data_IF_791160563702
#
_entry.id   IF_791160563702
#
_cell.length_a   1.000
_cell.length_b   1.000
_cell.length_c   1.000
_cell.angle_alpha   90.00
_cell.angle_beta   90.00
_cell.angle_gamma   90.00
#
_symmetry.space_group_name_H-M   'P 1'
#
loop_
_entity.id
_entity.type
_entity.pdbx_description
1 polymer ?
#
# COMPACT_ATOMS: atom_id res chain seq x y z
N UNK A 1 -5.84 -20.89 -6.75
CA UNK A 1 -6.15 -19.87 -5.97
C UNK A 1 -6.46 -21.02 -4.27
N UNK A 2 -4.92 -20.38 -3.62
CA UNK A 2 -4.92 -20.89 -2.19
C UNK A 2 -6.78 -20.82 -1.18
N UNK A 3 -6.58 -21.56 -0.19
CA UNK A 3 -7.98 -21.59 0.64
C UNK A 3 -8.24 -20.42 1.58
N UNK A 4 -7.19 -19.89 1.74
CA UNK A 4 -7.06 -18.47 2.79
C UNK A 4 -7.64 -17.28 2.04
N UNK A 5 -6.67 -16.98 1.12
CA UNK A 5 -6.66 -16.25 0.07
C UNK A 5 -7.71 -16.30 -0.40
N UNK A 6 -8.37 -17.40 -1.26
CA UNK A 6 -10.09 -17.57 -1.96
C UNK A 6 -11.27 -16.72 -0.63
N UNK A 7 -11.11 -17.51 0.76
CA UNK A 7 -11.81 -16.91 1.71
C UNK A 7 -11.48 -15.52 1.88
N UNK A 8 -10.67 -15.13 1.65
CA UNK A 8 -10.33 -13.80 1.98
C UNK A 8 -11.19 -12.73 0.71
N UNK A 9 -10.82 -13.06 -0.09
CA UNK A 9 -11.60 -12.60 -2.07
C UNK A 9 -13.27 -12.77 -1.85
N UNK A 10 -13.39 -13.82 -1.08
CA UNK A 10 -15.26 -14.22 -0.95
C UNK A 10 -15.60 -13.20 -0.14
N UNK A 11 -15.10 -12.93 1.20
CA UNK A 11 -15.52 -12.17 2.00
C UNK A 11 -15.37 -10.53 1.67
N UNK A 12 -15.15 -10.23 0.21
CA UNK A 12 -14.85 -9.03 0.58
C UNK A 12 -16.04 -7.97 -0.96
N UNK A 13 -15.45 -7.21 -1.30
CA UNK A 13 -16.43 -6.55 -2.43
C UNK A 13 -15.78 -5.80 -3.51
N UNK A 14 -16.48 -5.24 -4.58
CA UNK A 14 -15.84 -4.16 -5.50
C UNK A 14 -16.46 -2.68 -5.10
N UNK A 15 -16.22 -1.55 -5.20
CA UNK A 15 -16.63 -0.26 -5.59
C UNK A 15 -16.10 0.06 -7.03
N UNK A 16 -16.97 0.78 -8.01
CA UNK A 16 -16.39 1.17 -8.75
C UNK A 16 -15.37 2.87 -8.51
N UNK A 17 -14.35 2.85 -8.78
CA UNK A 17 -13.72 4.12 -8.89
C UNK A 17 -12.87 4.11 -10.28
N UNK A 18 -13.61 5.00 -11.10
CA UNK A 18 -13.01 5.33 -12.60
C UNK A 18 -13.60 4.60 -13.18
N UNK A 19 -14.26 4.10 -13.39
CA UNK A 19 -15.13 2.76 -14.50
C UNK A 19 -13.88 1.53 -13.86
N UNK A 20 -13.50 1.57 -12.93
CA UNK A 20 -12.63 0.57 -12.57
C UNK A 20 -13.16 -0.39 -10.83
N UNK A 21 -12.86 -1.22 -11.11
CA UNK A 21 -13.08 -2.45 -10.10
C UNK A 21 -12.09 -2.30 -9.02
N UNK A 22 -12.65 -1.80 -8.03
CA UNK A 22 -11.59 -1.76 -6.70
C UNK A 22 -11.83 -2.61 -5.90
N UNK A 23 -11.02 -3.43 -5.28
CA UNK A 23 -11.60 -4.80 -4.02
C UNK A 23 -11.63 -3.93 -2.84
N UNK A 24 -11.73 -4.26 -1.72
CA UNK A 24 -12.06 -3.80 -0.35
C UNK A 24 -12.41 -4.91 0.25
N UNK A 25 -12.00 -5.18 2.02
CA UNK A 25 -12.73 -5.56 2.84
C UNK A 25 -13.48 -4.83 4.12
N UNK A 26 -14.55 -4.88 4.23
CA UNK A 26 -15.31 -4.35 5.63
C UNK A 26 -15.14 -5.12 6.60
N UNK A 27 -15.18 -5.25 7.79
CA UNK A 27 -15.44 -5.89 8.70
C UNK A 27 -15.31 -5.24 10.50
N UNK A 28 -16.18 -6.42 11.54
CA UNK A 28 -15.96 -5.37 12.84
C UNK A 28 -17.27 -4.18 12.62
N UNK A 29 -17.00 -3.73 14.06
CA UNK A 29 -17.53 -2.56 14.37
C UNK A 29 -17.09 -1.53 15.91
N UNK A 30 -17.45 -0.46 15.58
CA UNK A 30 -16.29 0.75 16.38
C UNK A 30 -15.97 1.76 15.54
N UNK A 31 -14.88 2.66 16.24
CA UNK A 31 -14.42 3.69 15.44
C UNK A 31 -14.15 2.88 13.59
N UNK A 32 -14.05 3.92 12.50
CA UNK A 32 -13.21 3.40 11.13
C UNK A 32 -11.96 3.39 11.13
N UNK A 33 -11.32 1.92 10.69
CA UNK A 33 -9.91 2.03 10.73
C UNK A 33 -9.63 2.06 9.40
N UNK A 34 -9.17 2.58 8.65
CA UNK A 34 -8.44 2.69 7.43
C UNK A 34 -7.00 1.82 7.04
N UNK A 35 -7.00 0.50 7.07
CA UNK A 35 -5.53 0.01 6.70
C UNK A 35 -5.31 0.07 4.94
N UNK A 36 -3.80 0.89 4.95
CA UNK A 36 -3.52 1.10 3.68
C UNK A 36 -2.11 0.19 3.16
N UNK A 37 -2.67 -0.67 2.73
CA UNK A 37 -1.27 -2.04 2.69
C UNK A 37 0.16 -1.28 1.72
N UNK A 38 1.27 -1.97 1.59
CA UNK A 38 2.58 -1.97 1.11
C UNK A 38 2.56 -2.51 -0.18
N UNK A 39 3.99 -2.08 -0.90
CA UNK A 39 3.72 -2.96 -2.22
C UNK A 39 5.42 -3.57 -2.60
N UNK A 40 4.76 -4.90 -3.36
CA UNK A 40 3.81 -5.37 -4.20
C UNK A 40 2.75 -5.87 -3.40
N UNK A 41 2.44 -5.52 -2.42
CA UNK A 41 1.42 -6.51 -1.58
C UNK A 41 -0.08 -6.00 -1.86
N UNK A 42 -0.88 -6.58 -0.55
CA UNK A 42 -2.44 -6.50 -0.69
C UNK A 42 -2.99 -6.49 0.74
N UNK A 43 -4.44 -6.15 0.48
CA UNK A 43 -5.31 -6.37 1.97
C UNK A 43 -4.66 -7.42 2.87
N UNK A 44 -4.51 -8.60 2.25
CA UNK A 44 -4.07 -10.35 2.19
C UNK A 44 -3.30 -10.24 3.71
N UNK A 45 -2.31 -8.63 3.60
CA UNK A 45 -1.34 -8.59 4.16
C UNK A 45 -2.25 -8.43 5.98
N UNK A 46 -3.30 -7.84 6.06
CA UNK A 46 -3.74 -7.78 6.88
C UNK A 46 -4.61 -9.00 7.98
N UNK A 47 -4.56 -9.94 6.86
CA UNK A 47 -4.88 -11.23 7.52
C UNK A 47 -4.52 -11.68 8.97
N UNK A 48 -3.16 -11.79 9.78
CA UNK A 48 -2.81 -12.16 10.48
C UNK A 48 -3.56 -11.10 11.80
N UNK A 49 -3.60 -9.80 11.48
CA UNK A 49 -4.27 -8.88 12.55
C UNK A 49 -5.70 -8.58 12.81
N UNK A 50 -5.95 -9.17 11.37
CA UNK A 50 -7.69 -8.45 10.76
C UNK A 50 -8.27 -9.60 12.48
N UNK A 51 -7.93 -10.26 12.90
CA UNK A 51 -9.42 -11.03 13.83
C UNK A 51 -9.48 -9.77 15.36
N UNK A 52 -8.07 -9.27 15.47
CA UNK A 52 -7.82 -8.48 16.81
C UNK A 52 -8.59 -7.15 16.35
N UNK A 53 -8.64 -6.65 15.30
CA UNK A 53 -8.48 -5.39 14.81
C UNK A 53 -10.24 -5.18 14.96
N UNK A 54 -10.90 -6.25 14.49
CA UNK A 54 -12.38 -6.61 14.27
C UNK A 54 -12.77 -6.43 15.53
N UNK A 55 -12.22 -7.00 16.57
CA UNK A 55 -13.16 -6.43 17.70
C UNK A 55 -13.37 -5.57 18.11
N UNK A 56 -12.39 -4.13 17.47
CA UNK A 56 -13.01 -2.58 18.46
C UNK A 56 -12.82 -2.14 17.30
N UNK A 57 -12.54 -1.89 15.87
CA UNK A 57 -12.99 -1.13 14.97
C UNK A 57 -13.32 -1.67 13.77
N UNK A 58 -14.22 -0.81 12.96
CA UNK A 58 -14.92 -0.73 11.46
C UNK A 58 -13.81 -0.75 11.01
N UNK A 59 -13.00 -1.76 10.68
CA UNK A 59 -11.82 -1.79 9.58
C UNK A 59 -12.13 -2.16 8.23
N UNK A 60 -11.83 -1.32 7.59
CA UNK A 60 -11.51 -0.59 6.03
C UNK A 60 -10.37 -1.37 5.27
N UNK A 61 -9.64 -2.17 4.55
CA UNK A 61 -8.68 -2.96 4.27
C UNK A 61 -8.75 -2.97 2.55
N UNK A 62 -8.90 -1.72 1.38
CA UNK A 62 -8.80 -1.71 0.11
C UNK A 62 -7.68 -2.10 -0.34
N UNK A 63 -7.65 -3.05 -1.35
CA UNK A 63 -6.10 -3.36 -2.40
C UNK A 63 -6.20 -2.14 -3.78
N UNK A 64 -5.04 -1.61 -3.28
CA UNK A 64 -5.05 -0.12 -4.38
C UNK A 64 -5.00 -0.63 -5.25
N UNK A 65 -5.19 0.27 -6.70
CA UNK A 65 -5.46 -0.20 -8.28
C UNK A 65 -3.82 -0.69 -8.87
N UNK A 66 -3.66 -1.90 -9.45
CA UNK A 66 -2.71 -1.92 -10.11
C UNK A 66 -1.92 -3.39 -8.72
N UNK A 67 -2.97 -3.57 -7.82
CA UNK A 67 -2.01 -4.65 -6.75
C UNK A 67 -3.39 -5.51 -6.34
N UNK A 68 -3.59 -6.63 -5.64
CA UNK A 68 -4.58 -7.82 -4.87
C UNK A 68 -5.17 -7.92 -5.84
N UNK A 69 -6.65 -7.93 -5.70
CA UNK A 69 -7.74 -7.95 -6.38
C UNK A 69 -8.44 -7.21 -6.80
N UNK A 70 -7.68 -5.58 -7.11
CA UNK A 70 -7.95 -4.67 -7.90
C UNK A 70 -7.82 -4.49 -8.87
N UNK A 71 -8.52 -3.65 -10.00
CA UNK A 71 -8.32 -3.53 -11.65
C UNK A 71 -6.78 -3.38 -11.95
N UNK A 72 -6.51 -3.69 -12.85
CA UNK A 72 -4.65 -3.57 -13.27
C UNK A 72 -4.89 -2.52 -14.67
N UNK A 73 -5.25 -1.51 -15.15
CA UNK A 73 -5.23 -1.04 -16.54
C UNK A 73 -4.06 -0.88 -17.08
N UNK A 74 -3.49 -1.15 -17.57
CA UNK A 74 -1.87 -1.35 -18.46
C UNK A 74 -1.50 0.10 -19.04
N UNK A 75 -2.94 1.07 -19.07
CA UNK A 75 -3.04 2.67 -19.76
C UNK A 75 -3.12 3.49 -18.59
N UNK A 76 -2.44 3.63 -17.83
CA UNK A 76 -2.72 4.20 -16.47
C UNK A 76 -1.43 4.71 -16.07
N UNK A 77 -1.67 5.50 -15.45
CA UNK A 77 -0.78 6.64 -14.67
C UNK A 77 -0.88 6.80 -13.12
N UNK A 78 -0.45 5.67 -12.72
CA UNK A 78 -0.21 5.28 -10.83
C UNK A 78 0.55 6.40 -10.42
N UNK A 79 -0.09 6.70 -8.93
CA UNK A 79 0.73 7.88 -8.27
C UNK A 79 0.34 7.72 -7.57
N UNK A 80 0.55 8.02 -6.02
CA UNK A 80 0.49 8.73 -4.82
C UNK A 80 -0.77 9.49 -4.43
N UNK A 81 -1.09 10.42 -4.94
CA UNK A 81 -2.20 11.51 -5.21
C UNK A 81 -3.59 10.55 -5.73
N UNK A 82 -3.33 9.87 -7.00
CA UNK A 82 -4.55 9.01 -7.38
C UNK A 82 -4.92 7.84 -6.39
N UNK A 83 -3.82 6.95 -5.44
CA UNK A 83 -4.11 6.43 -4.43
C UNK A 83 -4.60 6.38 -3.34
N UNK A 84 -4.61 7.87 -3.46
CA UNK A 84 -5.05 8.93 -1.80
C UNK A 84 -6.50 9.52 -2.59
N UNK A 85 -6.97 9.57 -3.39
CA UNK A 85 -8.50 10.09 -4.44
C UNK A 85 -9.06 8.44 -4.10
N UNK A 86 -8.57 7.56 -4.54
CA UNK A 86 -8.74 6.34 -4.50
C UNK A 86 -9.47 5.97 -3.35
N UNK A 87 -8.79 6.44 -1.69
CA UNK A 87 -8.94 6.07 -0.99
C UNK A 87 -10.53 7.05 -0.20
N UNK A 88 -10.05 8.24 -0.81
CA UNK A 88 -10.97 8.69 0.17
C UNK A 88 -12.65 8.88 -1.28
N UNK A 89 -12.64 8.49 -2.26
CA UNK A 89 -13.55 7.64 -2.96
C UNK A 89 -14.22 6.83 -2.75
N UNK A 90 -13.55 5.61 -2.30
CA UNK A 90 -13.82 4.39 -0.77
C UNK A 90 -14.67 5.14 0.53
N UNK A 91 -13.74 5.94 0.82
CA UNK A 91 -14.62 6.50 2.41
C UNK A 91 -15.64 7.19 2.10
N UNK A 92 -15.94 7.55 1.55
CA UNK A 92 -17.03 8.73 0.58
C UNK A 92 -18.05 7.44 0.29
N UNK A 93 -17.95 7.05 -0.82
CA UNK A 93 -18.81 5.27 -1.17
C UNK A 93 -19.25 4.97 0.29
N UNK A 94 -18.82 4.94 1.53
CA UNK A 94 -19.15 4.15 2.71
C UNK A 94 -19.90 4.74 3.82
N UNK A 95 -20.02 6.13 3.82
CA UNK A 95 -20.41 7.01 3.87
C UNK A 95 -20.09 7.63 5.58
N UNK A 96 -18.36 7.32 5.37
CA UNK A 96 -16.82 7.10 6.09
C UNK A 96 -16.72 8.86 6.61
N UNK A 97 -17.08 9.41 7.33
CA UNK A 97 -16.38 10.93 7.58
C UNK A 97 -15.31 11.64 8.13
N UNK A 98 -14.81 10.36 8.79
CA UNK A 98 -13.79 9.97 9.64
C UNK A 98 -13.57 8.37 9.77
N UNK A 99 -11.93 8.67 9.67
CA UNK A 99 -10.92 7.56 10.31
C UNK A 99 -10.13 7.72 11.10
N UNK A 100 -9.03 6.77 11.88
CA UNK A 100 -7.61 6.23 11.98
C UNK A 100 -7.58 5.68 10.70
N UNK A 101 -6.13 5.58 10.82
CA UNK A 101 -5.44 5.08 9.76
C UNK A 101 -4.23 4.31 9.93
N UNK A 102 -4.17 3.06 9.40
CA UNK A 102 -2.76 1.99 9.72
C UNK A 102 -1.90 1.78 8.37
N UNK A 103 -0.89 2.73 7.79
CA UNK A 103 -0.73 2.40 6.99
C UNK A 103 0.89 2.10 6.53
N UNK A 104 1.37 1.23 5.68
CA UNK A 104 2.88 0.30 5.49
C UNK A 104 3.61 0.69 4.42
N UNK A 105 4.47 0.92 4.10
CA UNK A 105 5.33 0.75 3.03
C UNK A 105 4.87 2.06 1.83
N UNK A 106 4.29 2.02 0.93
CA UNK A 106 3.69 2.94 -0.11
C UNK A 106 2.64 3.46 0.59
N UNK A 107 1.97 2.65 1.25
CA UNK A 107 0.52 3.13 2.65
C UNK A 107 1.45 4.48 3.46
N UNK A 108 2.36 4.33 3.61
CA UNK A 108 2.78 5.91 4.51
C UNK A 108 2.93 6.74 3.52
N UNK A 109 3.23 6.44 2.44
CA UNK A 109 3.01 7.85 1.34
C UNK A 109 1.36 8.14 0.97
N UNK A 110 0.90 7.43 1.11
CA UNK A 110 -0.18 7.75 0.13
C UNK A 110 -1.05 7.94 2.29
N UNK A 111 -0.85 8.20 3.01
CA UNK A 111 -0.84 8.21 3.96
C UNK A 111 -0.71 9.92 4.45
N UNK A 112 0.59 10.68 4.32
CA UNK A 112 1.55 11.15 4.50
C UNK A 112 0.43 12.24 2.88
N UNK A 113 0.38 11.73 2.21
CA UNK A 113 -0.66 12.64 0.93
C UNK A 113 -2.47 13.14 1.68
N UNK A 114 -2.72 11.98 1.84
CA UNK A 114 -3.91 12.04 2.96
C UNK A 114 -4.35 13.39 4.37
N UNK A 115 -3.03 12.97 4.80
CA UNK A 115 -2.39 14.31 6.04
C UNK A 115 -2.23 15.44 5.58
N UNK A 116 -1.74 15.90 4.27
CA UNK A 116 -1.75 16.96 3.99
C UNK A 116 -2.85 17.64 3.09
N UNK A 117 -3.70 16.88 3.01
CA UNK A 117 -4.81 17.43 1.98
C UNK A 117 -5.78 17.52 3.41
N UNK A 118 -5.94 16.70 4.38
CA UNK A 118 -6.44 17.11 5.72
C UNK A 118 -5.79 18.47 6.54
N UNK A 119 -4.71 18.94 6.38
CA UNK A 119 -4.37 19.96 7.10
C UNK A 119 -4.99 21.56 6.13
N UNK A 120 -5.55 21.26 4.94
CA UNK A 120 -5.48 22.34 4.16
C UNK A 120 -7.29 22.15 3.69
N UNK A 121 -7.54 21.10 4.24
CA UNK A 121 -8.90 20.92 3.26
C UNK A 121 -9.25 20.95 1.95
N UNK A 122 -8.47 19.94 1.30
CA UNK A 122 -8.80 19.75 0.20
C UNK A 122 -8.28 18.40 -0.55
N UNK A 123 -9.32 17.65 0.12
CA UNK A 123 -9.82 16.01 -0.47
C UNK A 123 -10.17 16.34 -1.97
N UNK A 124 -10.24 15.39 -2.42
CA UNK A 124 -10.69 14.75 -3.67
C UNK A 124 -11.93 14.64 -3.65
N UNK A 125 -12.77 13.67 -2.87
CA UNK A 125 -13.89 13.15 -2.29
C UNK A 125 -14.14 13.18 -1.46
N UNK A 126 -15.28 13.92 -0.95
CA UNK A 126 -15.75 13.47 0.33
C UNK A 126 -15.35 14.70 1.44
N UNK A 127 -15.33 14.72 2.93
CA UNK A 127 -14.70 15.46 3.59
C UNK A 127 -13.99 14.28 4.79
N UNK A 128 -13.21 13.56 4.50
CA UNK A 128 -12.12 12.73 5.50
C UNK A 128 -11.87 13.75 6.43
N UNK A 129 -11.76 13.16 7.94
CA UNK A 129 -11.34 13.49 8.90
C UNK A 129 -10.46 12.92 9.12
N UNK A 130 -9.25 12.56 9.72
CA UNK A 130 -7.70 11.89 10.36
C UNK A 130 -8.16 12.22 11.55
N UNK A 131 -8.41 11.31 12.57
CA UNK A 131 -8.39 10.85 14.10
C UNK A 131 -7.28 10.55 14.41
N UNK A 132 -6.42 9.59 13.59
CA UNK A 132 -5.12 9.21 14.49
C UNK A 132 -4.55 8.25 13.35
N UNK A 133 -2.89 8.82 12.78
CA UNK A 133 -2.11 7.92 11.98
C UNK A 133 -1.22 6.92 12.95
N UNK A 134 -1.21 5.69 11.97
CA UNK A 134 0.14 4.81 12.87
C UNK A 134 0.78 4.31 11.60
N UNK A 135 1.95 4.73 11.49
CA UNK A 135 3.31 4.27 10.39
C UNK A 135 3.46 3.10 10.56
N UNK A 136 4.18 2.17 9.17
CA UNK A 136 4.70 1.11 9.79
C UNK A 136 5.37 1.04 8.17
N UNK A 137 7.18 0.80 8.72
CA UNK A 137 7.92 0.68 8.18
C UNK A 137 8.09 1.25 6.72
N UNK A 138 7.77 2.26 6.13
CA UNK A 138 7.52 2.95 5.48
C UNK A 138 8.74 3.92 4.84
N UNK A 139 8.92 4.39 3.72
CA UNK A 139 9.82 5.59 3.22
C UNK A 139 9.49 7.21 3.33
N UNK A 140 9.27 7.37 4.79
CA UNK A 140 8.80 8.60 4.74
C UNK A 140 9.82 9.80 4.45
N UNK A 141 10.84 9.93 4.57
CA UNK A 141 11.84 10.68 4.37
C UNK A 141 12.88 9.93 3.41
N UNK A 142 12.89 10.97 2.41
CA UNK A 142 13.95 10.63 1.19
C UNK A 142 15.23 10.57 1.64
N UNK A 143 15.38 11.36 2.64
CA UNK A 143 17.27 11.62 3.32
C UNK A 143 17.78 10.46 3.46
N UNK A 144 16.65 9.32 4.21
CA UNK A 144 16.67 7.98 4.82
C UNK A 144 16.36 6.94 4.31
N UNK A 145 16.06 7.18 2.92
CA UNK A 145 15.10 5.94 2.47
C UNK A 145 16.58 5.50 1.94
N UNK A 146 16.64 3.92 1.69
CA UNK A 146 17.63 3.58 0.67
C UNK A 146 16.77 2.62 -0.24
N UNK A 147 16.73 2.93 -1.29
CA UNK A 147 15.94 2.36 -2.10
C UNK A 147 16.65 1.20 -2.77
N UNK A 148 16.41 -0.10 -3.02
CA UNK A 148 17.15 -1.60 -3.86
C UNK A 148 17.58 -0.92 -4.98
N UNK A 149 18.71 -1.85 -5.56
CA UNK A 149 19.07 -1.85 -7.13
C UNK A 149 17.74 -2.04 -7.96
N UNK A 150 17.23 -2.69 -7.60
CA UNK A 150 15.95 -3.53 -8.64
C UNK A 150 14.64 -2.21 -8.37
N UNK A 151 14.72 -1.60 -7.19
CA UNK A 151 13.63 -0.42 -6.68
C UNK A 151 13.93 0.90 -8.26
N UNK A 152 15.40 1.08 -8.16
CA UNK A 152 16.10 2.17 -8.43
C UNK A 152 15.83 1.97 -10.09
N UNK A 153 15.88 0.87 -10.46
CA UNK A 153 15.78 0.21 -11.77
C UNK A 153 14.20 0.38 -12.76
N UNK A 154 13.41 0.07 -11.82
CA UNK A 154 12.00 0.31 -11.89
C UNK A 154 11.21 1.51 -12.00
N UNK A 155 11.78 2.45 -11.28
CA UNK A 155 11.80 3.92 -11.31
C UNK A 155 12.16 4.79 -12.90
N UNK A 156 13.00 4.32 -13.71
CA UNK A 156 13.70 4.38 -14.72
C UNK A 156 12.58 4.13 -15.81
N UNK A 157 12.32 4.95 -16.48
CA UNK A 157 11.30 5.01 -17.93
C UNK A 157 12.91 4.89 -19.02
N UNK A 158 12.53 4.59 -20.31
CA UNK A 158 12.10 3.40 -20.69
C UNK A 158 12.58 1.64 -20.22
N UNK A 159 13.69 1.70 -19.00
CA UNK A 159 13.86 0.41 -18.75
C UNK A 159 12.79 -0.49 -17.57
N UNK A 160 12.37 0.53 -17.57
CA UNK A 160 11.26 -0.34 -16.41
C UNK A 160 9.70 -0.97 -17.40
N UNK A 161 10.04 -0.42 -18.49
CA UNK A 161 9.09 -0.93 -19.53
C UNK A 161 9.85 -2.19 -20.10
N UNK A 162 10.60 -2.75 -20.67
CA UNK A 162 11.49 -3.34 -20.77
C UNK A 162 11.81 -4.32 -19.67
N UNK A 163 11.55 -3.92 -18.25
CA UNK A 163 11.40 -4.83 -17.62
C UNK A 163 10.56 -5.69 -16.56
N UNK A 164 9.15 -4.83 -16.97
CA UNK A 164 8.05 -5.53 -17.03
C UNK A 164 7.34 -6.94 -17.91
N UNK A 165 8.20 -6.83 -19.30
CA UNK A 165 8.30 -7.80 -19.99
C UNK A 165 8.74 -9.38 -19.88
N UNK A 166 10.22 -9.01 -18.93
CA UNK A 166 10.98 -9.83 -17.92
C UNK A 166 10.42 -10.68 -17.45
N UNK A 167 9.05 -9.98 -16.21
CA UNK A 167 8.58 -9.64 -15.48
C UNK A 167 7.63 -11.07 -15.11
N UNK A 168 7.25 -11.14 -16.77
CA UNK A 168 5.95 -12.39 -16.30
C UNK A 168 6.94 -13.58 -16.76
N UNK A 169 7.56 -13.72 -17.12
CA UNK A 169 8.54 -14.35 -16.87
C UNK A 169 9.00 -15.76 -15.85
N UNK A 170 9.03 -17.13 -15.81
CA UNK A 170 9.27 -17.98 -15.03
C UNK A 170 10.78 -17.29 -14.07
N UNK A 171 11.45 -16.55 -15.14
CA UNK A 171 12.79 -16.40 -14.40
C UNK A 171 12.73 -14.97 -13.11
N UNK A 172 11.67 -14.36 -13.64
CA UNK A 172 11.33 -13.19 -12.91
C UNK A 172 10.89 -13.27 -11.23
N UNK A 173 10.05 -15.11 -11.11
CA UNK A 173 9.66 -15.36 -9.75
C UNK A 173 10.99 -15.42 -8.97
N UNK A 174 12.14 -16.08 -9.88
CA UNK A 174 13.01 -16.89 -9.12
C UNK A 174 14.20 -15.40 -8.58
N UNK A 175 14.04 -14.28 -9.50
CA UNK A 175 14.66 -13.12 -8.89
C UNK A 175 14.20 -12.08 -7.85
N UNK A 176 12.65 -12.26 -8.07
CA UNK A 176 12.36 -11.56 -7.05
C UNK A 176 11.61 -12.27 -5.34
N UNK A 177 11.57 -13.48 -5.81
CA UNK A 177 11.83 -14.07 -3.73
C UNK A 177 13.20 -13.77 -3.16
N UNK A 178 14.01 -13.70 -4.05
CA UNK A 178 15.20 -13.23 -2.59
C UNK A 178 14.84 -12.68 -2.13
N UNK A 179 14.77 -11.22 -2.72
CA UNK A 179 14.66 -9.53 -2.46
C UNK A 179 13.55 -9.43 -1.61
N UNK A 180 12.02 -10.31 -2.08
CA UNK A 180 11.04 -10.47 -0.92
C UNK A 180 11.64 -10.92 0.34
N UNK A 181 12.36 -11.66 0.15
CA UNK A 181 12.51 -12.53 1.38
C UNK A 181 13.87 -11.72 2.37
N UNK A 182 14.43 -10.96 2.10
CA UNK A 182 15.50 -10.06 2.62
C UNK A 182 14.35 -8.84 3.13
N UNK A 183 13.78 -8.86 3.03
CA UNK A 183 12.63 -7.78 3.39
C UNK A 183 12.27 -8.28 4.89
N UNK A 184 12.02 -9.66 4.87
CA UNK A 184 11.69 -10.47 6.68
C UNK A 184 12.83 -10.50 7.39
N UNK A 185 12.73 -9.84 8.94
CA UNK A 185 13.48 -10.16 9.77
C UNK A 185 14.08 -11.74 9.45
N UNK A 186 15.27 -11.54 10.25
CA UNK A 186 16.49 -13.06 10.23
C UNK A 186 15.69 -13.89 10.89
N UNK A 187 14.81 -13.80 11.83
CA UNK A 187 13.95 -14.57 12.63
C UNK A 187 12.53 -15.34 12.50
N UNK A 188 12.13 -14.39 11.07
CA UNK A 188 10.69 -14.16 10.68
C UNK A 188 10.47 -14.47 9.21
N UNK A 189 11.47 -15.07 8.23
CA UNK A 189 11.87 -15.58 7.18
C UNK A 189 10.09 -15.98 6.60
N UNK A 190 9.31 -15.29 5.01
CA UNK A 190 8.84 -16.27 4.58
C UNK A 190 8.64 -17.74 4.50
N UNK A 191 7.46 -18.38 4.63
CA UNK A 191 7.39 -19.80 4.47
C UNK A 191 7.27 -20.20 3.15
N UNK A 192 7.56 -20.86 2.74
CA UNK A 192 7.12 -21.49 1.18
C UNK A 192 5.90 -20.93 0.78
N UNK A 193 4.87 -21.67 1.76
CA UNK A 193 3.59 -21.15 1.15
C UNK A 193 3.38 -19.77 0.99
N UNK A 194 3.60 -19.27 2.17
CA UNK A 194 3.43 -17.67 2.14
C UNK A 194 3.85 -16.99 0.76
N UNK A 195 5.26 -17.60 0.31
CA UNK A 195 5.81 -17.15 -1.00
C UNK A 195 4.68 -17.55 -2.40
N UNK A 196 4.05 -18.54 -2.27
CA UNK A 196 3.30 -19.40 -3.08
C UNK A 196 2.27 -18.44 -3.32
N UNK A 197 1.72 -17.96 -2.16
CA UNK A 197 0.37 -17.35 -2.27
C UNK A 197 0.80 -15.74 -2.52
N UNK A 198 1.67 -15.28 -2.45
CA UNK A 198 2.44 -14.09 -2.42
C UNK A 198 2.53 -13.85 -3.99
N UNK A 199 3.04 -14.94 -4.84
CA UNK A 199 3.32 -14.96 -6.23
C UNK A 199 1.90 -15.41 -6.77
N UNK A 200 0.93 -15.77 -6.21
CA UNK A 200 -0.52 -16.39 -7.05
C UNK A 200 -0.88 -14.87 -6.80
N UNK A 201 -1.12 -14.06 -6.20
CA UNK A 201 -1.76 -12.87 -6.47
C UNK A 201 -1.01 -11.23 -6.99
N UNK A 202 0.27 -11.84 -6.93
CA UNK A 202 0.83 -10.99 -7.99
C UNK A 202 0.29 -11.16 -9.53
N UNK A 203 0.28 -12.54 -9.80
CA UNK A 203 -0.41 -13.45 -11.30
C UNK A 203 -2.20 -13.00 -11.40
N UNK A 204 -2.56 -12.42 -10.47
CA UNK A 204 -4.36 -12.39 -10.31
C UNK A 204 -4.26 -11.09 -11.54
N UNK A 205 -5.08 -11.56 -12.57
CA UNK A 205 -5.38 -9.98 -13.74
C UNK A 205 -4.33 -9.90 -14.25
N UNK A 206 -2.83 -10.91 -14.78
CA UNK A 206 -1.46 -10.18 -15.01
C UNK A 206 -0.96 -9.19 -14.36
N UNK A 207 -0.91 -8.73 -12.97
CA UNK A 207 -0.77 -8.00 -11.98
C UNK A 207 0.54 -7.71 -12.32
N UNK A 208 1.70 -8.98 -12.89
CA UNK A 208 2.94 -8.07 -12.97
C UNK A 208 3.32 -7.33 -14.01
N UNK A 209 2.58 -7.32 -14.83
CA UNK A 209 2.71 -6.17 -16.09
C UNK A 209 2.83 -4.18 -15.65
N UNK A 210 1.72 -4.30 -14.50
CA UNK A 210 1.63 -2.93 -14.04
C UNK A 210 2.50 -2.84 -12.83
N UNK A 211 3.26 -3.71 -12.49
CA UNK A 211 4.20 -3.36 -11.42
C UNK A 211 5.05 -2.41 -11.37
N UNK A 212 5.78 -2.63 -12.40
CA UNK A 212 6.68 -1.03 -12.69
C UNK A 212 6.47 0.01 -12.85
N UNK A 213 5.16 0.32 -12.72
CA UNK A 213 4.36 1.41 -13.28
C UNK A 213 4.13 1.97 -11.85
N UNK A 214 3.66 0.78 -11.42
CA UNK A 214 2.76 0.98 -9.26
C UNK A 214 3.78 1.59 -8.48
N UNK A 215 5.16 1.12 -9.03
CA UNK A 215 6.56 1.02 -8.40
C UNK A 215 7.18 2.72 -8.53
N UNK A 216 6.74 3.85 -9.50
CA UNK A 216 7.02 4.62 -10.12
C UNK A 216 6.57 5.83 -8.76
N UNK A 217 6.05 5.01 -7.65
CA UNK A 217 5.48 6.01 -6.36
C UNK A 217 6.76 6.51 -6.24
N UNK A 218 8.10 6.01 -6.00
CA UNK A 218 9.38 6.16 -5.31
C UNK A 218 9.57 7.78 -6.09
N UNK A 219 8.93 7.52 -6.92
CA UNK A 219 9.27 9.35 -7.70
C UNK A 219 8.72 10.52 -7.13
N UNK A 220 7.26 10.03 -6.55
CA UNK A 220 6.60 10.98 -5.57
C UNK A 220 7.20 11.18 -4.72
N UNK A 221 7.54 10.51 -3.83
CA UNK A 221 8.12 10.99 -2.39
C UNK A 221 9.07 11.81 -2.68
N UNK A 222 10.13 11.76 -3.22
CA UNK A 222 11.21 12.94 -3.80
C UNK A 222 10.18 14.39 -4.81
N UNK A 223 9.41 14.32 -5.37
CA UNK A 223 8.80 15.33 -5.74
C UNK A 223 7.85 16.05 -4.35
N UNK A 224 7.21 15.77 -3.75
CA UNK A 224 6.56 15.94 -2.95
C UNK A 224 6.54 15.90 -1.42
N UNK A 225 8.10 15.43 -0.96
CA UNK A 225 8.71 15.57 0.24
C UNK A 225 8.31 17.10 1.12
N UNK A 226 8.46 17.98 0.25
CA UNK A 226 8.16 19.50 1.12
C UNK A 226 6.81 19.40 1.80
N UNK A 227 5.78 19.14 0.88
CA UNK A 227 4.56 19.40 1.31
C UNK A 227 4.01 18.13 2.29
N UNK A 228 4.94 16.96 2.21
CA UNK A 228 4.12 15.99 3.22
C UNK A 228 4.75 16.11 4.57
N UNK A 229 5.98 16.42 4.67
CA UNK A 229 6.96 16.58 5.88
C UNK A 229 6.54 18.09 6.56
N UNK A 230 5.62 18.80 5.93
CA UNK A 230 5.19 19.83 6.06
C UNK A 230 3.94 19.69 7.60
N UNK A 231 3.11 19.03 6.77
CA UNK A 231 2.17 18.46 7.30
C UNK A 231 2.27 17.58 8.02
N UNK A 232 2.91 16.86 8.04
CA UNK A 232 3.35 15.96 9.57
C UNK A 232 4.12 16.92 10.76
N UNK A 233 4.63 17.87 10.10
CA UNK A 233 5.17 18.77 11.28
C UNK A 233 4.52 19.29 11.88
N UNK A 234 3.58 20.48 11.39
CA UNK A 234 2.27 21.30 11.63
C UNK A 234 0.99 20.66 12.24
N UNK A 235 0.63 19.23 11.63
CA UNK A 235 -0.52 18.84 12.17
C UNK A 235 -0.33 18.58 13.84
N UNK A 236 -1.99 18.90 14.26
CA UNK A 236 -2.30 18.52 15.57
C UNK A 236 -3.05 16.91 15.38
N UNK A 237 -2.90 15.92 14.48
CA UNK A 237 -3.56 14.34 14.33
C UNK A 237 -2.33 13.99 14.95
N UNK A 238 -2.78 12.91 16.58
CA UNK A 238 -1.96 11.99 16.73
C UNK A 238 -1.76 11.03 15.88
N UNK A 239 0.02 11.10 15.76
CA UNK A 239 0.51 9.93 15.10
C UNK A 239 1.51 9.07 16.20
N UNK A 240 1.49 8.19 15.48
CA UNK A 240 2.94 6.82 15.93
C UNK A 240 3.78 6.28 14.72
N UNK A 241 5.15 6.14 14.86
CA UNK A 241 5.70 5.22 14.35
C UNK A 241 5.86 3.63 14.87
N UNK A 242 5.75 2.50 14.48
CA UNK A 242 5.71 1.12 15.05
C UNK A 242 7.11 0.95 13.66
N UNK A 243 8.73 0.84 13.98
CA UNK A 243 9.14 0.61 13.00
C UNK A 243 9.95 -1.03 13.25
N UNK A 244 10.57 -1.57 12.88
CA UNK A 244 11.06 -2.73 12.57
C UNK A 244 12.57 -2.52 11.96
N UNK A 245 13.32 -2.06 13.59
CA UNK A 245 14.95 -1.56 13.42
C UNK A 245 15.66 -2.01 12.32
N UNK A 246 15.85 -3.60 11.98
CA UNK A 246 16.47 -4.43 11.49
C UNK A 246 16.40 -4.05 9.75
N UNK A 247 15.01 -3.46 9.71
CA UNK A 247 14.54 -3.35 7.92
C UNK A 247 15.90 -2.79 7.13
N UNK A 248 16.11 -3.05 6.00
CA UNK A 248 16.97 -2.59 5.25
C UNK A 248 16.49 -0.92 4.88
N UNK A 249 14.68 -1.04 4.57
CA UNK A 249 14.94 0.21 3.72
C UNK A 249 14.49 0.82 4.47
N UNK A 250 13.90 0.64 5.51
CA UNK A 250 13.23 1.90 6.64
C UNK A 250 13.34 1.92 7.85
N UNK A 251 14.22 0.99 8.22
CA UNK A 251 14.48 0.27 9.61
C UNK A 251 14.91 1.92 10.80
N UNK A 252 15.39 1.50 11.88
CA UNK A 252 16.29 2.00 13.01
C UNK A 252 16.78 3.87 12.26
N UNK A 253 17.14 3.43 11.18
CA UNK A 253 17.59 5.02 10.14
C UNK A 253 16.77 6.05 9.82
N UNK A 254 15.51 5.43 9.98
CA UNK A 254 13.68 6.45 9.35
C UNK A 254 13.51 7.22 10.61
N UNK A 255 13.22 6.72 12.12
CA UNK A 255 13.09 7.16 13.59
C UNK A 255 13.85 8.20 13.47
#
# INVERSE_FOLDING_TARGET
MDAELASWREAGQYFDYLGFDIFYRVAGSGPPLLLIHGYPFNSFDWAPIWPTLTQRFTVIAPDMMGMGFSAKPVAYEYSVHDHADMHEALLDHLGIGNAHILAHDIGDSVGQELLARHEVGQQAYGTLRIDSITWLNGGMFVETYTPRAAQKLMSRTPLGDIFSRVQNSPLSRRLLEPTVREMFGPNTKPTRHMMDVFNEILDYNDGRRVLHKVGRFINDRYTHRNRWVRAMRQTAVPMRLIDGPIDPNSGAHMA
#
